data_IF_624696539082
#
_entry.id   IF_624696539082
#
_cell.length_a   1.000
_cell.length_b   1.000
_cell.length_c   1.000
_cell.angle_alpha   90.00
_cell.angle_beta   90.00
_cell.angle_gamma   90.00
#
_symmetry.space_group_name_H-M   'P 1'
#
loop_
_entity.id
_entity.type
_entity.pdbx_description
1 polymer ?
#
# COMPACT_ATOMS: atom_id res chain seq x y z
N UNK A 1 3.99 19.39 14.04
CA UNK A 1 4.90 20.56 13.79
C UNK A 1 6.20 19.78 13.25
N UNK A 2 6.03 19.95 11.75
CA UNK A 2 7.45 19.27 11.46
C UNK A 2 8.39 19.53 11.29
N UNK A 3 9.12 18.92 10.62
CA UNK A 3 10.93 19.27 11.07
C UNK A 3 11.13 20.55 10.06
N UNK A 4 12.03 21.03 10.43
CA UNK A 4 12.71 22.76 10.19
C UNK A 4 14.01 22.24 8.74
N UNK A 5 14.12 22.52 7.70
CA UNK A 5 15.14 21.88 6.82
C UNK A 5 16.76 22.21 7.07
N UNK A 6 16.70 23.06 8.12
CA UNK A 6 17.95 23.24 8.62
C UNK A 6 18.54 21.83 9.41
N UNK A 7 17.60 21.16 10.24
CA UNK A 7 17.96 19.91 10.57
C UNK A 7 17.80 19.22 9.84
N UNK A 8 17.12 18.73 8.90
CA UNK A 8 17.39 17.96 8.06
C UNK A 8 18.35 17.94 7.11
N UNK A 9 18.81 18.89 6.79
CA UNK A 9 20.44 19.04 6.94
C UNK A 9 21.51 18.84 7.29
N UNK A 10 21.83 18.55 8.13
CA UNK A 10 22.37 18.32 9.48
C UNK A 10 22.21 16.85 9.40
N UNK A 11 21.16 16.22 10.06
CA UNK A 11 21.16 14.89 10.11
C UNK A 11 21.48 13.75 8.46
N UNK A 12 21.03 14.65 7.60
CA UNK A 12 21.51 14.11 6.11
C UNK A 12 22.96 14.24 5.90
N UNK A 13 23.34 15.32 6.56
CA UNK A 13 25.02 15.35 6.30
C UNK A 13 25.86 14.71 7.24
N UNK A 14 25.61 14.23 8.49
CA UNK A 14 25.79 13.64 8.90
C UNK A 14 25.99 11.84 8.58
N UNK A 15 25.16 11.53 8.24
CA UNK A 15 24.54 10.07 7.60
C UNK A 15 25.20 9.93 6.16
N UNK A 16 25.21 10.89 5.65
CA UNK A 16 26.86 10.92 4.01
C UNK A 16 27.84 10.43 4.64
N UNK A 17 28.72 11.52 5.89
CA UNK A 17 29.69 11.00 6.25
C UNK A 17 30.17 10.02 6.67
N UNK A 18 29.07 8.79 7.39
CA UNK A 18 29.47 7.70 7.86
C UNK A 18 29.12 6.92 6.70
N UNK A 19 28.16 7.18 5.20
CA UNK A 19 28.06 6.35 4.19
C UNK A 19 29.17 6.14 3.56
N UNK A 20 30.04 7.37 3.54
CA UNK A 20 31.38 7.80 2.92
C UNK A 20 32.22 6.82 3.45
N UNK A 21 32.34 6.41 4.58
CA UNK A 21 33.29 6.04 5.78
C UNK A 21 33.23 4.71 5.13
N UNK A 22 31.95 4.14 4.81
CA UNK A 22 31.88 2.72 4.16
C UNK A 22 32.09 2.36 2.64
N UNK A 23 31.66 3.68 2.13
CA UNK A 23 31.52 3.17 0.55
C UNK A 23 32.19 4.65 0.01
N UNK A 24 33.58 4.81 -0.31
CA UNK A 24 34.54 6.02 -0.53
C UNK A 24 33.73 6.00 -2.19
N UNK A 25 33.95 5.13 -2.80
CA UNK A 25 32.78 5.23 -3.87
C UNK A 25 31.72 5.71 -4.40
N UNK A 26 31.10 5.82 -3.12
CA UNK A 26 29.24 6.32 -3.25
C UNK A 26 29.47 7.56 -2.54
N UNK A 27 29.06 8.83 -3.03
CA UNK A 27 28.71 10.18 -2.75
C UNK A 27 27.09 10.43 -2.55
N UNK A 28 26.38 10.45 -1.41
CA UNK A 28 24.81 10.68 -1.22
C UNK A 28 24.68 12.05 -1.62
N UNK A 29 24.18 12.51 -2.32
CA UNK A 29 23.41 13.98 -2.74
C UNK A 29 22.28 14.18 -2.17
N UNK A 30 21.66 15.26 -1.40
CA UNK A 30 20.35 15.24 -0.73
C UNK A 30 19.87 16.51 -0.86
N UNK A 31 18.83 16.29 -2.34
CA UNK A 31 18.14 17.38 -2.32
C UNK A 31 16.30 17.30 -1.78
N UNK A 32 16.52 18.40 -0.75
CA UNK A 32 15.76 18.76 0.33
C UNK A 32 14.89 19.54 -0.40
N UNK A 33 13.86 20.06 -0.78
CA UNK A 33 12.90 20.90 -1.31
C UNK A 33 11.38 20.99 -0.67
N UNK A 34 10.71 22.17 -0.62
CA UNK A 34 9.68 22.75 -0.31
C UNK A 34 8.82 22.59 -1.62
N UNK A 35 7.69 21.99 -1.66
CA UNK A 35 6.62 22.49 -2.78
C UNK A 35 7.16 22.15 -4.12
N UNK A 36 7.14 23.20 -5.04
CA UNK A 36 7.27 23.17 -6.24
C UNK A 36 8.81 23.44 -6.51
N UNK A 37 9.50 23.64 -5.44
CA UNK A 37 10.98 23.97 -5.60
C UNK A 37 11.98 23.00 -5.57
N UNK A 38 11.34 21.66 -6.27
CA UNK A 38 12.03 20.70 -6.43
C UNK A 38 13.24 20.70 -7.32
N UNK A 39 12.92 21.21 -8.55
CA UNK A 39 13.70 21.54 -9.69
C UNK A 39 15.66 22.39 -9.57
N UNK A 40 15.01 23.63 -8.35
CA UNK A 40 15.95 24.16 -7.93
C UNK A 40 16.75 23.52 -6.72
N UNK A 41 16.07 22.98 -5.99
CA UNK A 41 16.83 21.65 -4.74
C UNK A 41 18.04 20.85 -5.42
N UNK A 42 17.31 20.25 -6.37
CA UNK A 42 18.04 19.32 -7.06
C UNK A 42 19.35 19.85 -7.68
N UNK A 43 19.04 21.29 -8.63
CA UNK A 43 20.16 22.10 -8.85
C UNK A 43 21.30 22.74 -8.10
N UNK A 44 20.77 22.90 -6.95
CA UNK A 44 22.11 23.49 -5.51
C UNK A 44 22.41 22.58 -5.00
N UNK A 45 21.73 21.21 -4.95
CA UNK A 45 22.41 20.08 -4.36
C UNK A 45 23.60 19.40 -5.11
N UNK A 46 23.09 19.20 -6.78
CA UNK A 46 24.38 18.87 -7.35
C UNK A 46 25.50 19.77 -7.24
N UNK A 47 25.04 21.16 -7.81
CA UNK A 47 26.31 22.50 -7.87
C UNK A 47 27.49 22.49 -6.28
N UNK A 48 26.84 22.08 -5.00
CA UNK A 48 27.54 21.89 -4.27
C UNK A 48 28.22 20.78 -3.76
N UNK A 49 27.99 19.77 -4.60
CA UNK A 49 29.10 18.77 -4.42
C UNK A 49 29.95 19.32 -5.99
N UNK A 50 31.36 19.22 -5.41
CA UNK A 50 32.12 20.19 -6.54
C UNK A 50 32.63 19.14 -7.92
N UNK A 51 31.65 18.13 -8.48
CA UNK A 51 32.14 17.43 -8.98
C UNK A 51 31.53 16.65 -10.05
N UNK A 52 29.68 16.76 -9.46
CA UNK A 52 28.65 15.79 -10.77
C UNK A 52 29.38 16.41 -12.17
N UNK A 53 29.86 15.66 -13.03
CA UNK A 53 30.04 16.34 -14.32
C UNK A 53 28.70 17.50 -15.18
N UNK A 54 28.93 18.12 -15.69
CA UNK A 54 27.65 19.15 -16.52
C UNK A 54 26.94 18.10 -17.02
N UNK A 55 25.93 17.72 -16.54
CA UNK A 55 25.08 16.99 -17.21
C UNK A 55 24.36 17.15 -17.54
N UNK A 56 23.35 16.67 -18.71
CA UNK A 56 21.42 16.60 -19.25
C UNK A 56 20.70 16.36 -17.66
N UNK A 57 20.73 17.31 -17.34
CA UNK A 57 19.32 17.42 -16.25
C UNK A 57 18.18 17.00 -16.41
N UNK A 58 17.57 16.83 -18.01
CA UNK A 58 16.65 16.23 -18.20
C UNK A 58 16.30 14.60 -17.92
N UNK A 59 16.94 13.99 -17.91
CA UNK A 59 17.00 12.38 -17.55
C UNK A 59 16.83 12.33 -16.12
N UNK A 60 17.37 13.60 -15.04
CA UNK A 60 17.49 13.19 -14.06
C UNK A 60 16.24 13.93 -13.43
N UNK A 61 15.34 14.74 -14.01
CA UNK A 61 14.41 15.71 -13.80
C UNK A 61 12.85 14.98 -14.07
N UNK A 62 13.23 14.02 -15.37
CA UNK A 62 12.16 12.98 -15.59
C UNK A 62 12.14 11.60 -14.08
N UNK A 63 13.10 11.31 -13.95
CA UNK A 63 13.38 10.09 -12.72
C UNK A 63 12.80 10.93 -11.19
N UNK A 64 13.16 12.27 -10.99
CA UNK A 64 12.97 13.02 -10.03
C UNK A 64 11.41 13.48 -9.93
N UNK A 65 10.72 13.44 -11.23
CA UNK A 65 9.10 13.90 -11.34
C UNK A 65 8.59 12.95 -10.83
N UNK A 66 8.49 11.67 -10.91
CA UNK A 66 7.64 10.42 -10.39
C UNK A 66 7.84 10.60 -8.63
N UNK A 67 8.96 10.54 -8.46
CA UNK A 67 9.15 10.64 -6.86
C UNK A 67 8.30 11.95 -6.08
N UNK A 68 8.70 13.19 -6.89
CA UNK A 68 8.21 14.36 -6.62
C UNK A 68 6.64 13.94 -6.40
N UNK A 69 5.85 13.53 -7.31
CA UNK A 69 4.57 13.55 -7.33
C UNK A 69 3.53 12.49 -6.65
N UNK A 70 4.53 11.48 -5.83
CA UNK A 70 4.10 11.30 -5.00
C UNK A 70 4.15 11.41 -3.55
N UNK A 71 5.06 12.63 -3.46
CA UNK A 71 5.27 13.72 -2.45
C UNK A 71 5.99 12.90 -1.08
N UNK A 72 6.77 11.86 -1.57
CA UNK A 72 7.62 11.01 -0.23
C UNK A 72 9.15 10.94 -0.77
N UNK A 73 9.38 11.00 0.14
CA UNK A 73 10.99 10.84 0.33
C UNK A 73 11.34 9.28 -0.95
N UNK A 74 12.52 9.29 -2.06
CA UNK A 74 13.07 8.76 -2.50
C UNK A 74 14.68 8.87 -3.01
N UNK A 75 14.75 7.50 -3.45
CA UNK A 75 16.43 7.35 -4.31
C UNK A 75 15.74 7.68 -5.49
N UNK A 76 16.28 8.67 -6.30
CA UNK A 76 16.28 8.94 -8.00
C UNK A 76 16.82 8.16 -8.69
N UNK A 77 18.09 7.92 -8.60
CA UNK A 77 18.78 7.52 -9.53
C UNK A 77 20.44 7.44 -8.93
N UNK A 78 21.13 6.64 -9.26
CA UNK A 78 22.60 6.66 -9.06
C UNK A 78 23.10 6.92 -10.37
N UNK A 79 24.03 7.84 -10.56
CA UNK A 79 24.89 8.26 -11.43
C UNK A 79 26.42 8.42 -11.31
N UNK A 80 26.77 7.60 -12.70
CA UNK A 80 28.70 7.08 -12.45
C UNK A 80 29.02 8.29 -13.06
N UNK A 81 30.25 8.99 -12.69
CA UNK A 81 31.21 10.07 -13.21
C UNK A 81 32.13 8.65 -14.06
N UNK A 82 32.98 9.69 -15.29
CA UNK A 82 33.57 8.90 -15.55
C UNK A 82 34.88 8.65 -15.15
N UNK A 83 35.48 7.69 -14.60
CA UNK A 83 37.00 7.76 -14.33
C UNK A 83 38.57 8.51 -15.05
N UNK A 84 38.47 9.79 -14.63
CA UNK A 84 39.21 10.77 -15.73
C UNK A 84 40.31 9.98 -14.96
N UNK A 85 41.49 9.57 -16.17
CA UNK A 85 42.70 9.40 -16.05
C UNK A 85 43.94 10.43 -16.63
N UNK A 86 44.36 11.14 -15.98
CA UNK A 86 45.40 11.92 -15.81
C UNK A 86 46.89 11.47 -15.35
N UNK A 87 47.85 11.37 -16.30
CA UNK A 87 49.40 11.30 -16.06
C UNK A 87 49.31 9.65 -15.04
N UNK A 88 48.74 8.54 -16.21
CA UNK A 88 49.02 7.09 -15.36
C UNK A 88 48.14 6.95 -14.03
N UNK A 89 47.74 7.90 -13.25
CA UNK A 89 46.81 7.16 -12.22
C UNK A 89 45.09 7.15 -12.83
N UNK A 90 45.28 5.95 -12.51
CA UNK A 90 43.27 5.61 -12.89
C UNK A 90 42.73 5.98 -11.27
N UNK A 91 42.10 7.30 -11.49
CA UNK A 91 41.36 8.18 -10.55
C UNK A 91 39.99 6.81 -10.80
N UNK A 92 39.33 6.41 -9.70
CA UNK A 92 37.97 5.43 -9.53
C UNK A 92 36.92 6.25 -9.99
N UNK A 93 36.24 5.63 -10.76
CA UNK A 93 35.06 6.50 -10.82
C UNK A 93 34.09 7.00 -9.81
N UNK A 94 33.45 7.65 -9.17
CA UNK A 94 32.70 8.16 -8.63
C UNK A 94 31.29 8.07 -8.38
N UNK A 95 30.43 7.71 -7.57
CA UNK A 95 29.52 7.33 -7.84
C UNK A 95 28.69 8.41 -7.40
N UNK A 96 27.13 8.94 -7.38
CA UNK A 96 26.39 9.88 -6.70
C UNK A 96 25.16 9.44 -6.68
N UNK A 97 24.98 9.25 -5.48
CA UNK A 97 23.11 8.70 -5.22
C UNK A 97 22.12 9.77 -5.05
N UNK A 98 21.04 10.11 -6.09
CA UNK A 98 20.67 11.14 -5.96
C UNK A 98 19.35 11.48 -4.80
N UNK A 99 19.23 11.54 -3.82
CA UNK A 99 18.30 11.23 -2.41
C UNK A 99 16.99 12.52 -2.89
N UNK A 100 16.09 12.17 -2.73
CA UNK A 100 15.25 13.52 -2.63
C UNK A 100 14.07 13.17 -1.78
N UNK A 101 14.29 14.56 -0.97
CA UNK A 101 13.11 14.76 0.68
C UNK A 101 12.72 15.94 0.21
N UNK A 102 10.99 15.73 0.49
CA UNK A 102 10.12 16.60 0.45
C UNK A 102 10.50 17.48 2.34
N UNK A 103 10.55 18.78 2.55
CA UNK A 103 10.59 19.43 3.57
C UNK A 103 9.28 19.08 4.12
N UNK A 104 9.10 19.18 5.15
CA UNK A 104 8.04 18.86 6.36
C UNK A 104 7.19 17.83 6.33
N UNK A 105 8.03 16.64 5.46
CA UNK A 105 7.42 15.13 5.60
C UNK A 105 7.39 13.87 7.12
N UNK A 106 9.08 14.63 7.75
CA UNK A 106 9.43 13.88 8.93
C UNK A 106 8.79 15.18 10.05
N UNK A 107 7.96 14.32 10.88
CA UNK A 107 7.69 15.32 12.05
C UNK A 107 8.56 14.99 13.49
N UNK A 108 9.47 13.89 13.08
CA UNK A 108 10.22 13.94 14.26
C UNK A 108 11.78 13.53 13.62
N UNK A 109 12.78 14.14 14.83
CA UNK A 109 14.05 13.82 14.25
C UNK A 109 14.44 12.03 13.94
N UNK A 110 13.64 11.21 14.68
CA UNK A 110 13.85 9.59 14.29
C UNK A 110 12.89 9.36 13.26
N UNK A 111 12.08 10.08 12.58
CA UNK A 111 11.73 9.49 11.32
C UNK A 111 12.69 9.93 10.44
N UNK A 112 13.15 11.87 10.57
CA UNK A 112 14.18 11.63 9.74
C UNK A 112 15.01 11.03 9.43
N UNK A 113 15.67 10.56 10.37
CA UNK A 113 17.29 9.56 10.55
C UNK A 113 16.78 8.30 9.67
N UNK A 114 15.93 7.72 10.18
CA UNK A 114 15.05 6.55 9.51
C UNK A 114 14.64 6.38 7.79
N UNK A 115 13.84 8.17 7.53
CA UNK A 115 13.75 7.74 6.40
C UNK A 115 15.25 8.24 5.55
N UNK A 116 16.37 8.99 6.10
CA UNK A 116 17.49 9.03 5.06
C UNK A 116 18.11 7.98 5.81
N UNK A 117 18.37 6.58 6.33
CA UNK A 117 18.75 5.86 6.55
C UNK A 117 18.36 4.46 5.32
N UNK A 118 17.15 4.55 5.60
CA UNK A 118 16.14 3.72 4.18
C UNK A 118 17.07 4.06 2.92
N UNK A 119 16.93 5.63 2.30
CA UNK A 119 17.31 6.14 1.27
C UNK A 119 19.22 5.96 0.94
N UNK A 120 19.47 5.87 2.00
CA UNK A 120 20.68 5.61 1.95
C UNK A 120 21.33 4.03 1.50
N UNK A 121 20.11 2.96 2.04
CA UNK A 121 20.42 1.75 1.44
C UNK A 121 20.34 1.16 0.39
N UNK A 122 19.14 2.27 -0.21
CA UNK A 122 18.70 1.63 -1.32
C UNK A 122 19.44 2.52 -2.82
N UNK A 123 20.43 3.40 -2.13
CA UNK A 123 22.01 4.07 -2.52
C UNK A 123 23.20 2.59 -2.55
N UNK A 124 22.77 2.40 -1.76
CA UNK A 124 24.04 1.03 -1.55
C UNK A 124 23.54 -0.45 -2.03
N UNK A 125 22.60 -0.26 -2.39
CA UNK A 125 22.24 -1.81 -3.07
C UNK A 125 22.07 -1.48 -4.60
N UNK A 126 21.55 -0.21 -4.71
CA UNK A 126 21.47 0.10 -6.55
C UNK A 126 23.11 -0.03 -7.25
N UNK A 127 24.02 0.67 -6.15
CA UNK A 127 25.15 0.49 -6.61
C UNK A 127 25.88 -1.25 -6.58
N UNK A 128 25.40 -2.06 -5.39
CA UNK A 128 25.79 -3.29 -5.97
C UNK A 128 25.41 -4.00 -6.69
N UNK A 129 23.97 -3.91 -7.36
CA UNK A 129 23.35 -4.40 -8.33
C UNK A 129 23.92 -3.62 -9.67
N UNK A 130 24.35 -2.51 -9.71
CA UNK A 130 25.00 -1.96 -10.87
C UNK A 130 26.30 -2.77 -10.98
N UNK A 131 27.25 -3.01 -10.00
CA UNK A 131 28.56 -3.75 -10.02
C UNK A 131 28.65 -5.25 -9.96
N UNK A 132 26.98 -5.74 -9.80
CA UNK A 132 26.99 -7.57 -10.21
C UNK A 132 26.49 -7.72 -11.48
N UNK A 133 26.32 -6.75 -12.07
CA UNK A 133 25.82 -6.81 -13.90
C UNK A 133 23.85 -7.35 -13.43
N UNK A 134 23.37 -7.03 -12.72
CA UNK A 134 21.95 -7.30 -12.94
C UNK A 134 21.00 -6.22 -13.41
N UNK A 135 21.55 -5.74 -14.58
CA UNK A 135 20.32 -4.77 -15.53
C UNK A 135 19.02 -4.68 -15.59
N UNK A 136 18.62 -6.30 -15.39
CA UNK A 136 17.09 -6.33 -15.50
C UNK A 136 16.75 -5.32 -14.18
N UNK A 137 17.14 -5.26 -13.08
CA UNK A 137 16.69 -4.32 -12.00
C UNK A 137 16.52 -3.02 -12.00
N UNK A 138 16.86 -2.28 -13.32
CA UNK A 138 17.16 -0.88 -13.48
C UNK A 138 17.11 -0.53 -14.77
N UNK A 139 17.08 0.87 -15.29
CA UNK A 139 17.39 1.21 -16.46
C UNK A 139 18.16 2.41 -16.66
N UNK A 140 19.36 2.35 -17.70
CA UNK A 140 20.34 3.11 -17.88
C UNK A 140 19.58 3.84 -18.51
N UNK A 141 20.18 5.09 -18.46
CA UNK A 141 19.84 6.05 -19.68
C UNK A 141 21.40 7.27 -19.33
N UNK A 142 22.54 6.97 -20.68
CA UNK A 142 23.41 7.57 -20.20
C UNK A 142 24.23 7.08 -19.18
N UNK A 143 24.55 8.01 -18.41
CA UNK A 143 25.61 8.00 -16.46
C UNK A 143 24.39 7.77 -15.92
N UNK A 144 22.85 7.80 -16.10
CA UNK A 144 21.86 7.48 -14.93
C UNK A 144 21.62 6.21 -14.78
N UNK A 145 21.72 5.46 -13.51
CA UNK A 145 20.91 4.72 -13.06
C UNK A 145 19.55 4.68 -12.50
N UNK A 146 18.77 3.97 -12.64
CA UNK A 146 17.39 4.54 -12.18
C UNK A 146 16.55 3.30 -11.99
N UNK A 147 16.33 2.96 -10.84
CA UNK A 147 15.67 1.78 -10.04
C UNK A 147 14.24 1.65 -10.63
N UNK A 148 14.24 0.60 -11.07
CA UNK A 148 13.14 -0.55 -11.81
C UNK A 148 12.38 -1.92 -10.91
N UNK A 149 12.48 -2.13 -9.49
CA UNK A 149 12.07 -3.40 -8.99
C UNK A 149 10.59 -3.64 -9.48
N UNK A 150 10.60 -4.80 -10.07
CA UNK A 150 9.50 -5.74 -10.28
C UNK A 150 8.67 -5.72 -8.41
N UNK A 151 7.24 -5.96 -8.42
CA UNK A 151 6.43 -5.56 -6.80
C UNK A 151 7.40 -6.53 -5.80
N UNK A 152 7.66 -7.66 -6.11
CA UNK A 152 8.52 -8.96 -5.23
C UNK A 152 9.90 -8.03 -4.79
N UNK A 153 10.53 -7.49 -5.71
CA UNK A 153 11.59 -6.96 -5.53
C UNK A 153 12.01 -5.95 -4.65
N UNK A 154 10.96 -5.12 -4.94
CA UNK A 154 10.25 -4.24 -4.08
C UNK A 154 10.03 -4.31 -2.42
N UNK A 155 9.92 -5.05 -2.49
CA UNK A 155 9.12 -5.87 -1.51
C UNK A 155 10.59 -5.96 -0.30
N UNK A 156 11.45 -7.29 -1.14
CA UNK A 156 12.79 -7.33 -0.73
C UNK A 156 13.18 -5.97 -0.31
N UNK A 157 13.93 -5.20 -1.46
CA UNK A 157 14.79 -3.99 -1.45
C UNK A 157 14.29 -3.36 0.35
N UNK A 158 12.44 -2.69 0.25
CA UNK A 158 12.17 -2.70 1.42
C UNK A 158 12.78 -3.08 3.11
N UNK A 159 12.49 -4.11 3.04
CA UNK A 159 12.91 -5.28 4.12
C UNK A 159 13.89 -4.31 4.71
N UNK A 160 14.94 -5.05 3.59
CA UNK A 160 16.91 -4.80 3.51
C UNK A 160 16.70 -3.22 3.89
N UNK A 161 15.89 -2.57 3.41
CA UNK A 161 15.96 -1.09 4.17
C UNK A 161 15.60 -0.72 5.03
N UNK A 162 14.45 -1.43 5.83
CA UNK A 162 14.21 -1.10 7.23
C UNK A 162 14.52 -2.02 8.34
N UNK A 163 15.64 -2.84 7.95
CA UNK A 163 16.53 -3.93 8.61
C UNK A 163 17.98 -3.17 8.87
N UNK A 164 17.99 -2.69 7.69
CA UNK A 164 19.48 -1.86 7.68
C UNK A 164 19.05 -0.61 8.52
N UNK A 165 17.95 0.16 8.69
CA UNK A 165 17.72 0.98 9.60
C UNK A 165 17.30 0.96 10.45
N UNK A 166 16.77 -0.25 11.21
CA UNK A 166 16.75 -0.69 12.08
C UNK A 166 17.74 -1.30 13.05
N UNK A 167 19.18 -1.88 12.21
CA UNK A 167 20.36 -2.19 12.99
C UNK A 167 21.24 -1.05 12.90
N UNK A 168 21.17 0.15 12.17
CA UNK A 168 21.44 1.34 11.98
C UNK A 168 21.44 2.19 14.04
N UNK A 169 20.18 2.29 13.81
CA UNK A 169 19.56 2.84 15.29
C UNK A 169 19.83 1.89 16.30
N UNK A 170 19.98 0.82 16.21
CA UNK A 170 19.97 0.09 17.69
C UNK A 170 21.97 0.14 17.27
N UNK A 171 22.71 0.18 16.68
CA UNK A 171 24.20 0.36 16.84
C UNK A 171 24.42 1.72 17.52
N UNK A 172 23.87 2.84 17.11
CA UNK A 172 23.46 4.55 18.01
C UNK A 172 22.77 4.26 18.93
N UNK A 173 22.44 3.20 19.54
CA UNK A 173 22.10 3.05 21.21
C UNK A 173 20.87 2.81 21.22
N UNK A 174 19.79 3.15 20.11
CA UNK A 174 18.22 2.93 20.35
C UNK A 174 18.06 1.68 20.34
N UNK A 175 17.70 1.52 21.73
CA UNK A 175 17.25 -0.34 22.44
C UNK A 175 16.99 -0.69 21.57
N UNK A 176 14.96 -0.02 21.37
CA UNK A 176 13.98 -1.18 20.84
C UNK A 176 13.66 -0.44 19.68
N UNK A 177 14.56 0.36 18.93
CA UNK A 177 14.56 0.52 17.24
C UNK A 177 14.08 -1.02 16.26
N UNK A 178 14.30 -2.15 16.45
CA UNK A 178 13.90 -2.93 15.48
C UNK A 178 12.42 -3.49 15.67
N UNK A 179 12.21 -3.66 17.66
CA UNK A 179 11.48 -3.88 17.87
C UNK A 179 9.98 -2.33 17.41
N UNK A 180 10.56 -1.08 17.47
CA UNK A 180 9.20 -0.06 17.10
C UNK A 180 9.23 -0.24 15.82
N UNK A 181 10.12 -0.04 14.79
CA UNK A 181 10.34 -0.37 13.50
C UNK A 181 8.86 -1.57 13.16
N UNK A 182 9.13 -2.83 13.86
CA UNK A 182 8.21 -3.93 13.75
C UNK A 182 6.60 -3.66 14.39
N UNK A 183 6.70 -2.90 15.06
CA UNK A 183 5.60 -2.57 15.75
C UNK A 183 4.59 -1.68 14.73
N UNK A 184 5.57 -0.57 13.81
CA UNK A 184 5.35 0.31 13.21
C UNK A 184 4.50 -0.26 11.80
N UNK A 185 5.20 -1.08 11.33
CA UNK A 185 5.13 -1.62 9.99
C UNK A 185 3.62 -2.43 10.01
N UNK A 186 4.00 -3.69 11.35
CA UNK A 186 2.77 -4.08 11.60
C UNK A 186 1.49 -3.32 11.67
N UNK A 187 1.94 -2.25 12.65
CA UNK A 187 0.41 -1.28 12.88
C UNK A 187 -0.15 -0.91 11.17
N UNK A 188 0.88 -0.57 10.36
CA UNK A 188 -0.08 0.25 8.71
C UNK A 188 -0.18 -1.18 8.32
N UNK A 189 0.06 -2.32 8.41
CA UNK A 189 -0.56 -3.46 7.87
C UNK A 189 -1.65 -3.48 7.94
N UNK A 190 -2.40 -3.75 9.39
CA UNK A 190 -4.21 -3.78 9.96
C UNK A 190 -4.43 -2.36 9.91
N UNK A 191 -4.36 -1.51 9.33
CA UNK A 191 -4.58 0.22 9.93
C UNK A 191 -4.73 0.70 7.90
N UNK A 192 -6.13 1.60 7.86
CA UNK A 192 -5.90 1.95 6.41
C UNK A 192 -4.88 3.44 6.41
N UNK A 193 -3.95 2.90 6.01
CA UNK A 193 -2.73 3.99 5.56
C UNK A 193 -2.67 4.90 4.26
N UNK A 194 -3.03 6.22 4.18
CA UNK A 194 -3.38 6.85 2.72
C UNK A 194 -2.06 6.66 2.02
N UNK A 195 -1.81 6.55 0.76
CA UNK A 195 -0.21 6.34 0.23
C UNK A 195 0.46 5.13 0.59
N UNK A 196 0.17 4.42 1.61
CA UNK A 196 0.98 3.26 1.91
C UNK A 196 0.71 1.73 1.41
N UNK A 197 1.58 0.85 1.21
CA UNK A 197 1.28 -0.69 0.64
C UNK A 197 2.01 -1.00 1.41
N UNK A 198 1.93 -1.66 2.35
CA UNK A 198 1.78 -2.63 3.44
C UNK A 198 2.79 -3.78 2.66
N UNK A 199 2.08 -4.39 1.94
CA UNK A 199 2.51 -5.24 0.93
C UNK A 199 3.98 -5.28 0.42
N UNK A 200 4.51 -4.36 0.69
CA UNK A 200 6.07 -3.74 -0.14
C UNK A 200 6.63 -3.46 1.25
N UNK A 201 6.32 -4.10 2.36
CA UNK A 201 7.29 -3.81 3.86
C UNK A 201 7.41 -4.85 4.66
N UNK A 202 7.57 -5.98 4.27
CA UNK A 202 7.64 -7.44 4.75
C UNK A 202 8.95 -6.90 6.33
N UNK A 203 8.99 -5.91 6.55
CA UNK A 203 10.12 -6.12 8.03
C UNK A 203 9.43 -7.13 9.01
N UNK A 204 8.13 -6.95 9.54
CA UNK A 204 7.86 -7.71 10.40
C UNK A 204 8.18 -9.20 10.56
N UNK A 205 8.24 -9.35 8.80
CA UNK A 205 8.32 -11.35 9.33
C UNK A 205 10.29 -11.24 9.44
N UNK A 206 10.95 -10.66 9.64
CA UNK A 206 12.38 -10.62 10.07
C UNK A 206 13.03 -10.17 10.98
N UNK A 207 11.99 -9.58 12.03
CA UNK A 207 12.41 -8.92 13.44
C UNK A 207 13.15 -9.95 14.44
N UNK A 208 12.76 -11.44 14.31
CA UNK A 208 13.70 -11.86 15.12
C UNK A 208 14.36 -12.23 14.52
N UNK A 209 15.06 -12.49 13.17
CA UNK A 209 16.06 -12.31 12.75
C UNK A 209 16.91 -11.48 12.98
N UNK A 210 16.44 -10.09 12.82
CA UNK A 210 17.33 -8.95 12.89
C UNK A 210 17.70 -8.98 14.72
N UNK A 211 16.77 -9.57 15.34
CA UNK A 211 17.63 -9.15 16.60
C UNK A 211 18.55 -10.33 17.26
N UNK A 212 18.28 -11.80 16.34
CA UNK A 212 18.93 -12.69 16.69
C UNK A 212 20.64 -12.06 16.23
N UNK A 213 20.25 -11.96 14.56
CA UNK A 213 21.82 -11.78 14.13
C UNK A 213 22.48 -10.66 14.94
N UNK A 214 21.87 -9.78 14.84
CA UNK A 214 22.25 -8.04 15.82
C UNK A 214 22.96 -8.79 17.19
N UNK A 215 22.76 -9.50 17.90
CA UNK A 215 23.38 -9.82 19.46
C UNK A 215 23.92 -10.84 19.09
N UNK A 216 24.31 -11.44 18.14
CA UNK A 216 25.52 -12.68 17.65
C UNK A 216 26.59 -12.20 17.36
N UNK A 217 26.58 -11.07 16.37
CA UNK A 217 27.47 -10.42 15.44
C UNK A 217 28.23 -8.93 15.78
N UNK A 218 27.42 -8.34 16.54
CA UNK A 218 27.40 -7.00 16.68
C UNK A 218 28.68 -6.95 17.35
N UNK A 219 28.85 -7.16 18.34
CA UNK A 219 30.64 -7.27 19.28
C UNK A 219 31.48 -8.33 18.57
N UNK A 220 31.20 -8.84 17.93
CA UNK A 220 32.49 -9.70 16.75
C UNK A 220 32.90 -8.64 15.57
N UNK A 221 31.50 -8.11 15.07
CA UNK A 221 32.00 -6.83 14.27
C UNK A 221 32.48 -5.36 14.32
N UNK A 222 32.19 -5.41 15.41
CA UNK A 222 32.38 -3.77 15.98
C UNK A 222 33.72 -3.20 16.27
N UNK A 223 34.60 -4.17 16.77
CA UNK A 223 36.68 -4.34 16.77
C UNK A 223 36.76 -3.72 15.05
N UNK A 224 35.95 -4.22 13.95
CA UNK A 224 36.57 -5.17 12.54
C UNK A 224 36.20 -3.48 12.00
N UNK A 225 34.98 -3.40 11.56
CA UNK A 225 34.29 -2.23 10.68
C UNK A 225 33.41 -1.29 11.38
N UNK A 226 33.42 -0.21 10.58
CA UNK A 226 32.68 1.39 10.78
C UNK A 226 30.71 0.45 10.82
N UNK A 227 30.30 1.90 11.62
CA UNK A 227 28.84 1.12 11.82
C UNK A 227 28.18 0.93 10.46
N UNK A 228 28.23 1.81 9.41
CA UNK A 228 27.31 1.46 8.04
C UNK A 228 28.01 0.63 7.56
N UNK A 229 29.25 -0.45 7.64
CA UNK A 229 29.72 -1.51 7.06
C UNK A 229 29.21 -2.97 8.06
N UNK A 230 28.93 -2.33 9.02
CA UNK A 230 28.42 -3.58 9.95
C UNK A 230 26.74 -4.05 9.96
N UNK A 231 25.96 -3.16 9.75
CA UNK A 231 24.71 -2.77 9.18
C UNK A 231 24.74 -3.63 8.06
N UNK A 232 25.73 -3.06 6.90
CA UNK A 232 25.31 -4.21 5.88
C UNK A 232 25.57 -5.37 5.85
N UNK A 233 26.59 -5.60 6.40
CA UNK A 233 26.76 -7.12 6.48
C UNK A 233 25.53 -7.97 7.60
N UNK A 234 25.28 -7.46 8.09
CA UNK A 234 24.76 -8.00 9.19
C UNK A 234 23.12 -7.95 8.45
N UNK A 235 22.47 -6.87 7.95
CA UNK A 235 21.21 -6.64 6.69
C UNK A 235 21.33 -8.25 5.46
N UNK A 236 22.85 -8.21 5.21
CA UNK A 236 22.66 -9.12 4.18
C UNK A 236 23.13 -10.50 4.57
N UNK A 237 23.55 -10.74 5.67
CA UNK A 237 22.78 -12.21 6.63
C UNK A 237 21.85 -12.62 6.21
N UNK A 238 20.95 -11.51 6.65
CA UNK A 238 19.30 -11.56 7.46
C UNK A 238 18.50 -12.09 6.01
N UNK A 239 18.75 -11.22 4.81
CA UNK A 239 18.50 -10.99 3.76
C UNK A 239 18.74 -12.29 2.90
N UNK A 240 19.84 -13.30 3.27
CA UNK A 240 20.08 -14.51 2.55
C UNK A 240 19.26 -15.56 3.25
N UNK A 241 18.53 -14.81 4.11
CA UNK A 241 18.01 -16.25 5.06
C UNK A 241 16.50 -16.26 4.50
N UNK A 242 15.85 -15.47 3.94
CA UNK A 242 14.43 -15.05 3.67
C UNK A 242 14.41 -15.12 2.19
N UNK A 243 13.58 -16.21 1.75
CA UNK A 243 12.85 -16.58 0.31
C UNK A 243 11.43 -15.78 -0.20
N UNK A 244 11.53 -15.62 -1.46
CA UNK A 244 10.59 -15.03 -2.52
C UNK A 244 9.58 -15.44 -1.98
N UNK A 245 8.96 -16.66 -1.57
CA UNK A 245 7.96 -17.35 -0.93
C UNK A 245 7.43 -16.79 -0.05
N UNK A 246 8.36 -16.26 1.19
CA UNK A 246 7.82 -15.91 2.47
C UNK A 246 7.81 -14.20 2.00
N UNK A 247 7.88 -13.84 1.16
CA UNK A 247 7.79 -12.23 0.94
C UNK A 247 6.62 -12.20 -0.58
N UNK A 248 5.97 -13.33 -0.84
CA UNK A 248 4.73 -13.24 -1.34
C UNK A 248 3.71 -13.86 -0.50
N UNK A 249 4.29 -14.56 0.78
CA UNK A 249 3.05 -14.73 1.95
C UNK A 249 2.35 -13.26 2.94
N UNK A 250 3.75 -12.56 3.25
CA UNK A 250 3.74 -11.47 3.44
C UNK A 250 2.27 -10.29 2.64
N UNK A 251 2.72 -10.47 1.87
CA UNK A 251 2.11 -9.54 0.52
C UNK A 251 0.72 -10.25 0.64
N UNK A 252 0.43 -11.48 0.34
CA UNK A 252 -0.49 -11.99 0.65
C UNK A 252 -1.53 -11.47 1.64
N UNK A 253 -1.12 -11.71 3.16
CA UNK A 253 -1.53 -11.29 4.49
C UNK A 253 -1.89 -9.56 4.62
N UNK A 254 -1.06 -8.77 4.36
CA UNK A 254 -0.98 -7.41 4.00
C UNK A 254 -2.22 -7.11 3.38
N UNK A 255 -2.36 -7.42 1.62
CA UNK A 255 -3.21 -7.25 1.06
C UNK A 255 -4.63 -7.49 1.14
N UNK A 256 -4.98 -9.10 2.32
CA UNK A 256 -6.06 -9.14 2.87
C UNK A 256 -6.70 -8.40 4.09
N UNK A 257 -5.18 -7.92 4.80
CA UNK A 257 -5.60 -7.15 5.92
C UNK A 257 -6.01 -5.74 5.60
N UNK A 258 -5.47 -5.40 4.46
CA UNK A 258 -5.63 -3.32 3.69
C UNK A 258 -7.03 -3.97 3.76
N UNK A 259 -7.74 -5.19 2.75
CA UNK A 259 -9.25 -5.01 2.56
C UNK A 259 -9.82 -4.75 3.32
N UNK A 260 -9.49 -5.37 4.48
CA UNK A 260 -10.70 -5.39 5.71
C UNK A 260 -10.53 -3.86 6.44
N UNK A 261 -9.14 -3.31 6.78
CA UNK A 261 -9.06 -2.28 7.14
C UNK A 261 -9.50 -1.05 6.65
N UNK A 262 -10.07 -0.74 5.35
CA UNK A 262 -10.53 -0.22 4.28
C UNK A 262 -11.41 -0.26 4.24
N UNK A 263 -12.26 -1.09 4.64
CA UNK A 263 -13.87 -1.56 5.26
C UNK A 263 -14.26 -1.78 6.85
N UNK A 264 -13.19 -0.80 7.34
CA UNK A 264 -13.71 -0.14 8.97
C UNK A 264 -13.14 -1.43 9.43
N UNK A 265 -12.99 -2.51 9.75
CA UNK A 265 -12.39 -3.51 10.68
C UNK A 265 -11.65 -3.26 11.76
N UNK A 266 -11.74 -3.44 12.33
CA UNK A 266 -10.82 -3.29 13.85
C UNK A 266 -9.84 -4.42 13.50
N UNK A 267 -8.83 -3.75 14.35
CA UNK A 267 -7.48 -4.37 14.51
C UNK A 267 -7.01 -6.42 14.96
N UNK A 268 -7.95 -5.83 15.96
CA UNK A 268 -8.48 -7.29 16.61
C UNK A 268 -8.95 -8.35 15.85
N UNK A 269 -10.16 -8.17 15.12
CA UNK A 269 -11.13 -8.49 13.99
C UNK A 269 -10.06 -8.98 12.78
N UNK A 270 -9.45 -8.22 12.09
CA UNK A 270 -8.51 -8.41 11.20
C UNK A 270 -7.60 -9.30 11.56
N UNK A 271 -6.83 -9.51 12.81
CA UNK A 271 -5.95 -10.79 12.71
C UNK A 271 -6.66 -12.05 13.63
N UNK A 272 -7.84 -11.86 14.17
CA UNK A 272 -9.02 -12.81 14.48
C UNK A 272 -8.99 -13.56 13.34
N UNK A 273 -9.46 -12.87 12.01
CA UNK A 273 -9.38 -13.89 10.96
C UNK A 273 -8.74 -14.07 10.42
N UNK A 274 -7.82 -13.75 10.21
CA UNK A 274 -6.44 -14.03 9.45
C UNK A 274 -5.70 -15.40 10.23
N UNK A 275 -6.21 -15.38 11.60
CA UNK A 275 -5.77 -16.56 12.45
C UNK A 275 -6.65 -17.78 12.22
N UNK A 276 -7.73 -17.24 12.38
CA UNK A 276 -8.67 -18.25 12.43
C UNK A 276 -9.50 -19.26 11.61
N UNK A 277 -9.56 -18.07 10.70
CA UNK A 277 -10.47 -18.10 9.50
C UNK A 277 -9.84 -18.28 8.21
N UNK A 278 -8.37 -18.01 8.18
CA UNK A 278 -7.63 -18.41 6.80
C UNK A 278 -7.08 -19.81 6.74
N UNK A 279 -7.80 -20.53 5.26
CA UNK A 279 -7.47 -21.67 5.09
C UNK A 279 -5.75 -21.90 4.46
N UNK A 280 -5.40 -20.44 4.07
CA UNK A 280 -3.34 -20.60 3.86
C UNK A 280 -2.59 -21.15 5.50
N UNK A 281 -2.23 -21.65 5.47
CA UNK A 281 -0.75 -22.28 6.89
C UNK A 281 -0.25 -21.32 7.42
N UNK A 282 0.54 -20.70 6.04
CA UNK A 282 1.48 -19.19 6.39
C UNK A 282 1.07 -17.98 7.08
N UNK A 283 -0.56 -18.15 6.57
CA UNK A 283 -1.04 -16.20 7.00
C UNK A 283 -1.06 -16.49 8.62
N UNK A 284 -1.31 -17.66 9.37
CA UNK A 284 -1.62 -17.44 10.55
C UNK A 284 -0.13 -17.36 11.41
N UNK A 285 1.25 -17.82 11.05
CA UNK A 285 2.00 -17.31 11.82
C UNK A 285 2.25 -15.93 11.51
N UNK A 286 2.19 -15.68 10.16
CA UNK A 286 2.08 -13.81 9.85
C UNK A 286 1.45 -12.76 11.12
N UNK A 287 -0.35 -13.42 11.29
CA UNK A 287 -0.92 -12.40 11.72
C UNK A 287 -0.58 -12.95 13.48
N UNK A 288 0.23 -13.67 13.91
CA UNK A 288 1.03 -13.60 15.14
C UNK A 288 1.96 -13.10 15.34
N UNK A 289 3.04 -12.56 14.46
CA UNK A 289 3.92 -11.78 14.62
C UNK A 289 3.77 -11.21 14.82
N UNK A 290 2.49 -10.76 13.52
CA UNK A 290 1.82 -8.51 13.50
C UNK A 290 1.02 -8.72 14.81
N UNK A 291 0.13 -9.68 15.68
CA UNK A 291 -0.70 -9.23 16.97
C UNK A 291 0.22 -9.43 18.02
N UNK A 292 1.91 -10.01 18.20
CA UNK A 292 2.76 -9.56 19.01
C UNK A 292 3.29 -8.14 18.94
N UNK A 293 3.71 -8.13 17.92
CA UNK A 293 4.12 -6.65 17.90
C UNK A 293 3.36 -5.34 18.00
N UNK A 294 1.89 -5.62 18.15
CA UNK A 294 1.00 -5.03 18.69
C UNK A 294 0.63 -5.11 19.83
N UNK A 295 1.10 -5.99 20.43
CA UNK A 295 0.49 -6.37 22.03
C UNK A 295 -1.03 -6.89 21.74
N UNK A 296 -1.64 -7.59 20.37
CA UNK A 296 -3.00 -8.03 20.52
C UNK A 296 -3.50 -9.10 20.74
N UNK A 297 -4.42 -9.60 21.44
CA UNK A 297 -4.86 -10.69 21.44
C UNK A 297 -5.79 -11.35 20.53
N UNK A 298 -5.60 -11.72 19.98
CA UNK A 298 -6.32 -12.43 18.55
C UNK A 298 -7.90 -13.07 19.26
N UNK A 299 -8.79 -13.59 19.31
CA UNK A 299 -9.74 -14.01 19.54
C UNK A 299 -10.68 -14.90 18.35
N UNK A 300 -11.23 -16.28 18.83
CA UNK A 300 -11.94 -16.57 17.75
C UNK A 300 -13.09 -15.58 17.25
N UNK A 301 -13.21 -15.07 16.34
CA UNK A 301 -14.26 -14.26 15.92
C UNK A 301 -15.82 -14.72 16.43
N UNK A 302 -16.52 -14.16 16.46
CA UNK A 302 -17.69 -14.28 16.77
C UNK A 302 -18.45 -14.25 15.12
N UNK A 303 -19.06 -15.62 15.00
CA UNK A 303 -19.72 -15.81 13.74
C UNK A 303 -20.18 -14.14 13.16
N UNK A 304 -19.79 -13.43 12.14
CA UNK A 304 -19.78 -12.30 11.57
C UNK A 304 -20.03 -12.23 10.34
N UNK A 305 -20.95 -11.43 10.05
CA UNK A 305 -21.62 -10.74 8.85
C UNK A 305 -20.44 -9.59 7.81
N UNK A 306 -19.29 -10.73 7.96
CA UNK A 306 -18.51 -8.92 7.37
C UNK A 306 -17.46 -10.43 6.51
N UNK A 307 -16.96 -9.37 5.48
CA UNK A 307 -16.50 -9.92 4.51
C UNK A 307 -15.02 -10.01 5.04
N UNK A 308 -14.67 -10.91 4.50
CA UNK A 308 -13.24 -11.67 5.22
C UNK A 308 -12.47 -12.49 3.91
N UNK A 309 -11.57 -11.75 3.63
CA UNK A 309 -10.52 -11.68 2.49
C UNK A 309 -10.22 -12.70 2.92
N UNK A 310 -9.61 -13.81 4.16
CA UNK A 310 -9.13 -14.56 4.72
C UNK A 310 -9.76 -15.79 4.45
N UNK A 311 -10.96 -15.81 3.99
CA UNK A 311 -11.75 -17.10 4.51
C UNK A 311 -12.09 -17.61 2.88
N UNK A 312 -12.07 -18.83 2.17
CA UNK A 312 -12.65 -19.20 0.97
C UNK A 312 -13.83 -17.95 0.64
N UNK A 313 -13.63 -18.16 -0.76
CA UNK A 313 -14.22 -17.08 -2.07
C UNK A 313 -15.57 -17.76 -1.78
N UNK A 314 -15.71 -19.37 -1.52
CA UNK A 314 -17.26 -19.44 -1.60
C UNK A 314 -18.23 -19.42 -0.39
N UNK A 315 -17.45 -18.93 1.08
CA UNK A 315 -17.95 -18.86 2.06
C UNK A 315 -18.47 -17.70 2.07
N UNK A 316 -17.70 -16.74 1.36
CA UNK A 316 -17.85 -15.19 1.40
C UNK A 316 -18.94 -14.80 0.17
N UNK A 317 -19.31 -15.52 -0.77
CA UNK A 317 -19.88 -15.70 -1.94
C UNK A 317 -21.78 -16.23 -1.06
N UNK A 318 -21.68 -17.16 -0.55
CA UNK A 318 -22.38 -17.77 0.28
C UNK A 318 -23.14 -16.69 1.42
N UNK A 319 -21.94 -16.24 1.99
CA UNK A 319 -22.74 -14.75 3.03
C UNK A 319 -23.38 -13.68 2.23
N UNK A 320 -22.74 -13.83 0.54
CA UNK A 320 -23.20 -12.31 0.18
C UNK A 320 -24.43 -12.42 -0.51
N UNK A 321 -24.83 -13.31 -0.84
CA UNK A 321 -26.12 -14.07 -1.93
C UNK A 321 -27.19 -14.00 0.08
N UNK A 322 -27.20 -14.56 0.63
CA UNK A 322 -27.29 -14.61 1.87
C UNK A 322 -27.83 -13.46 2.34
N UNK A 323 -26.91 -12.42 2.17
CA UNK A 323 -27.08 -11.30 2.91
C UNK A 323 -28.06 -9.80 1.97
N UNK A 324 -28.34 -10.37 0.68
CA UNK A 324 -28.89 -10.09 -0.67
C UNK A 324 -30.36 -10.02 -0.09
N UNK A 325 -30.63 -11.66 0.01
CA UNK A 325 -32.39 -12.52 0.02
C UNK A 325 -32.20 -11.33 1.84
N UNK A 326 -31.74 -11.43 2.80
CA UNK A 326 -32.20 -10.36 3.99
C UNK A 326 -32.75 -8.55 3.36
N UNK A 327 -31.81 -8.43 2.51
CA UNK A 327 -31.58 -7.02 2.16
C UNK A 327 -33.50 -6.87 1.03
N UNK A 328 -33.65 -7.73 0.52
CA UNK A 328 -34.82 -8.42 -0.44
C UNK A 328 -36.37 -8.38 0.61
N UNK A 329 -36.35 -9.16 1.45
CA UNK A 329 -37.20 -9.23 2.28
C UNK A 329 -37.41 -8.24 3.22
N UNK A 330 -36.25 -7.64 3.88
CA UNK A 330 -36.54 -6.50 4.35
C UNK A 330 -37.02 -4.86 3.48
N UNK A 331 -36.14 -4.90 2.53
CA UNK A 331 -36.80 -3.98 1.61
C UNK A 331 -38.42 -4.01 1.25
N UNK A 332 -38.74 -4.74 0.43
CA UNK A 332 -40.25 -5.70 0.42
C UNK A 332 -41.20 -5.67 0.83
N UNK A 333 -40.83 -5.98 2.18
CA UNK A 333 -41.62 -6.05 3.35
C UNK A 333 -42.18 -4.55 4.37
N UNK A 334 -41.31 -3.16 3.60
CA UNK A 334 -41.46 -2.04 3.88
C UNK A 334 -42.56 -1.39 2.36
N UNK A 335 -41.73 -2.06 1.03
CA UNK A 335 -42.56 -1.20 0.23
C UNK A 335 -43.72 -1.94 -0.06
N UNK A 336 -44.27 -3.00 0.35
CA UNK A 336 -45.87 -3.61 0.24
C UNK A 336 -46.49 -2.63 1.68
N UNK A 337 -45.92 -2.47 2.93
CA UNK A 337 -46.46 -1.66 3.73
C UNK A 337 -46.92 -0.42 3.04
N UNK A 338 -46.34 0.29 2.81
CA UNK A 338 -46.24 1.49 2.23
C UNK A 338 -46.48 1.98 0.82
N UNK A 339 -46.57 0.70 0.17
CA UNK A 339 -46.90 1.25 -1.27
C UNK A 339 -45.96 1.71 -2.11
N UNK A 340 -45.03 1.58 -1.79
CA UNK A 340 -44.11 2.50 -2.28
C UNK A 340 -42.65 1.94 -2.80
N UNK A 341 -42.39 2.59 -3.83
CA UNK A 341 -41.00 1.79 -4.90
C UNK A 341 -39.46 2.24 -4.14
N UNK A 342 -40.19 3.37 -3.75
CA UNK A 342 -38.58 4.44 -2.80
C UNK A 342 -37.78 3.74 -2.07
N UNK A 343 -38.51 2.70 -1.04
CA UNK A 343 -37.44 1.96 -0.15
C UNK A 343 -36.34 0.99 -1.15
N UNK A 344 -37.14 0.35 -2.60
CA UNK A 344 -35.72 -0.28 -3.44
C UNK A 344 -35.04 0.63 -3.83
N UNK A 345 -35.07 1.88 -4.29
CA UNK A 345 -33.97 3.05 -4.73
C UNK A 345 -32.67 3.41 -3.34
N UNK A 346 -33.58 3.52 -2.44
CA UNK A 346 -33.23 4.14 -1.59
C UNK A 346 -32.17 3.24 -1.06
N UNK A 347 -32.49 2.06 -0.91
CA UNK A 347 -31.22 0.78 -0.68
C UNK A 347 -30.31 0.34 -1.69
N UNK A 348 -30.74 0.19 -2.55
CA UNK A 348 -29.96 0.31 -3.78
C UNK A 348 -28.83 1.65 -3.87
N UNK A 349 -29.19 2.43 -3.38
CA UNK A 349 -28.00 3.78 -3.31
C UNK A 349 -27.25 3.44 -2.04
N UNK A 350 -28.08 2.98 -0.96
CA UNK A 350 -27.06 2.59 0.38
C UNK A 350 -26.30 1.37 -0.17
N UNK A 351 -26.19 0.61 -0.76
CA UNK A 351 -26.03 -0.61 -1.55
C UNK A 351 -24.62 -0.40 -2.18
N UNK A 352 -24.98 1.03 -3.30
CA UNK A 352 -23.64 1.52 -3.78
C UNK A 352 -23.06 2.35 -2.64
N UNK A 353 -23.03 2.98 -1.87
CA UNK A 353 -22.01 3.53 -0.87
C UNK A 353 -21.53 3.04 -0.06
N UNK A 354 -22.25 1.48 0.15
CA UNK A 354 -21.44 0.71 1.17
C UNK A 354 -20.27 0.14 0.56
N UNK A 355 -20.54 -0.13 -1.09
CA UNK A 355 -19.45 -0.86 -1.62
C UNK A 355 -18.37 -0.09 -2.06
N UNK A 356 -18.53 1.74 -2.25
CA UNK A 356 -17.95 2.33 -2.24
C UNK A 356 -17.23 2.80 -0.51
N UNK A 357 -17.82 2.57 0.50
CA UNK A 357 -17.20 1.87 1.76
C UNK A 357 -16.34 0.99 2.13
N UNK A 358 -16.03 0.11 1.03
CA UNK A 358 -15.58 -0.95 0.95
C UNK A 358 -15.86 -2.22 1.59
N UNK A 359 -17.16 -2.21 1.68
CA UNK A 359 -18.20 -3.22 2.11
C UNK A 359 -18.62 -4.24 1.17
N UNK A 360 -18.55 -5.07 0.30
CA UNK A 360 -18.90 -5.85 -0.73
C UNK A 360 -20.00 -6.34 -0.21
N UNK A 361 -19.77 -7.23 0.62
CA UNK A 361 -21.40 -8.10 0.68
C UNK A 361 -22.57 -7.43 0.85
N UNK A 362 -23.47 -8.28 0.50
CA UNK A 362 -24.84 -7.58 0.34
C UNK A 362 -25.14 -6.31 -0.63
N UNK A 363 -24.02 -6.13 -0.95
CA UNK A 363 -24.07 -5.10 -2.80
C UNK A 363 -25.33 -6.20 -3.82
N UNK A 364 -26.25 -5.50 -3.98
CA UNK A 364 -27.61 -5.97 -4.85
C UNK A 364 -27.93 -4.61 -5.43
N UNK A 365 -27.50 -3.54 -5.48
CA UNK A 365 -28.05 -2.33 -6.22
C UNK A 365 -28.81 -2.58 -7.66
N UNK A 366 -28.05 -3.44 -8.59
CA UNK A 366 -29.25 -3.50 -9.75
C UNK A 366 -29.97 -4.63 -9.37
N UNK A 367 -30.34 -5.72 -8.98
CA UNK A 367 -31.11 -6.86 -8.70
C UNK A 367 -32.40 -5.92 -7.37
N UNK A 368 -31.94 -4.64 -7.03
CA UNK A 368 -33.51 -4.18 -6.15
C UNK A 368 -33.87 -2.85 -7.48
N UNK A 369 -33.02 -2.21 -8.63
CA UNK A 369 -33.66 -1.64 -9.49
C UNK A 369 -34.78 -2.38 -10.44
N UNK A 370 -34.52 -3.58 -10.93
CA UNK A 370 -35.19 -4.75 -11.46
C UNK A 370 -36.72 -4.98 -10.83
N UNK A 371 -35.97 -4.88 -9.41
CA UNK A 371 -37.09 -5.72 -8.54
C UNK A 371 -38.19 -4.54 -8.05
N UNK A 372 -37.53 -3.17 -8.21
CA UNK A 372 -38.56 -1.32 -8.09
C UNK A 372 -39.43 -2.01 -9.41
N UNK A 373 -38.86 -1.65 -10.82
CA UNK A 373 -39.63 -1.88 -11.77
C UNK A 373 -40.71 -3.04 -12.05
N UNK A 374 -40.38 -4.28 -11.16
CA UNK A 374 -40.93 -5.55 -11.47
C UNK A 374 -42.50 -4.99 -9.93
N UNK A 375 -41.84 -4.44 -9.03
CA UNK A 375 -42.83 -3.83 -8.12
C UNK A 375 -43.94 -2.81 -8.40
N UNK A 376 -43.61 -1.81 -9.27
CA UNK A 376 -44.21 -0.74 -9.75
C UNK A 376 -45.43 -1.32 -10.68
N UNK A 377 -44.95 -2.40 -11.81
CA UNK A 377 -45.49 -3.06 -13.00
C UNK A 377 -46.61 -3.76 -12.21
N UNK A 378 -46.31 -4.21 -10.74
CA UNK A 378 -47.50 -5.44 -10.86
C UNK A 378 -48.03 -4.55 -9.68
N UNK A 379 -47.95 -3.64 -9.05
CA UNK A 379 -48.89 -2.97 -8.62
C UNK A 379 -49.91 -1.94 -9.35
N UNK A 380 -49.68 -1.78 -10.70
CA UNK A 380 -50.49 -1.08 -11.67
C UNK A 380 -51.69 -2.13 -12.63
N UNK A 381 -51.47 -3.77 -12.22
CA UNK A 381 -52.07 -4.60 -12.41
C UNK A 381 -53.42 -4.43 -12.39
N UNK A 382 -54.53 -5.33 -12.66
CA UNK A 382 -55.78 -4.90 -12.55
C UNK A 382 -55.77 -6.56 -11.16
N UNK A 383 -56.32 -5.84 -9.73
CA UNK A 383 -56.57 -7.46 -9.18
C UNK A 383 -55.59 -8.18 -8.22
N UNK A 384 -54.39 -7.12 -8.37
CA UNK A 384 -53.38 -8.04 -8.00
C UNK A 384 -53.25 -7.83 -6.67
N UNK A 385 -52.77 -9.10 -6.10
CA UNK A 385 -52.86 -9.44 -4.55
C UNK A 385 -51.49 -9.15 -3.95
N UNK A 386 -51.14 -9.32 -2.58
CA UNK A 386 -49.97 -8.94 -2.37
C UNK A 386 -48.67 -9.85 -2.33
N UNK A 387 -49.43 -10.84 -2.69
CA UNK A 387 -49.13 -12.44 -2.67
C UNK A 387 -47.97 -12.13 -4.03
N UNK A 388 -48.99 -12.10 -5.62
CA UNK A 388 -48.29 -11.94 -6.57
C UNK A 388 -47.25 -10.62 -6.45
N UNK A 389 -47.64 -9.28 -6.03
CA UNK A 389 -46.33 -8.46 -6.33
C UNK A 389 -44.96 -8.75 -5.60
N UNK A 390 -45.15 -9.49 -4.40
CA UNK A 390 -43.92 -10.16 -3.70
C UNK A 390 -43.63 -11.11 -4.72
N UNK A 391 -44.38 -11.72 -5.69
CA UNK A 391 -43.84 -13.01 -5.73
C UNK A 391 -42.93 -12.37 -7.21
N UNK A 392 -43.73 -11.47 -7.95
CA UNK A 392 -42.92 -10.71 -9.57
C UNK A 392 -41.57 -10.17 -9.21
N UNK A 393 -42.06 -9.59 -7.78
CA UNK A 393 -40.38 -8.94 -7.34
C UNK A 393 -39.62 -9.80 -6.74
N UNK A 394 -39.34 -10.44 -6.26
CA UNK A 394 -38.85 -11.63 -5.62
C UNK A 394 -38.27 -12.14 -7.21
N UNK A 395 -38.96 -12.46 -8.38
CA UNK A 395 -38.70 -13.58 -9.39
C UNK A 395 -37.36 -12.34 -10.35
N UNK A 396 -38.17 -10.99 -10.24
CA UNK A 396 -37.21 -10.40 -10.85
C UNK A 396 -35.86 -10.22 -10.24
N UNK A 397 -35.88 -9.37 -8.64
CA UNK A 397 -34.35 -9.79 -8.21
C UNK A 397 -33.52 -11.14 -8.62
N UNK A 398 -34.22 -12.04 -8.31
CA UNK A 398 -33.15 -13.34 -8.62
C UNK A 398 -32.97 -13.58 -9.95
N UNK A 399 -33.87 -13.46 -10.86
CA UNK A 399 -33.28 -13.03 -12.25
C UNK A 399 -31.97 -12.07 -12.62
N UNK A 400 -31.56 -11.08 -11.44
CA UNK A 400 -31.10 -9.94 -11.71
C UNK A 400 -29.58 -10.14 -11.17
N UNK A 401 -29.62 -10.62 -10.09
CA UNK A 401 -28.50 -11.18 -9.24
C UNK A 401 -27.87 -11.92 -9.51
N UNK A 402 -28.16 -12.47 -11.06
CA UNK A 402 -26.90 -13.56 -11.55
C UNK A 402 -26.26 -12.80 -12.48
N UNK A 403 -26.57 -11.74 -12.48
CA UNK A 403 -25.87 -10.37 -13.85
C UNK A 403 -24.56 -9.71 -13.46
N UNK A 404 -24.29 -9.86 -11.98
CA UNK A 404 -22.69 -9.50 -11.75
C UNK A 404 -22.37 -10.27 -10.94
N UNK A 405 -21.31 -11.31 -11.40
CA UNK A 405 -20.46 -12.39 -10.40
C UNK A 405 -20.10 -11.90 -8.91
N UNK A 406 -19.84 -12.51 -8.25
CA UNK A 406 -19.15 -12.03 -6.76
C UNK A 406 -17.89 -11.55 -7.07
N UNK A 407 -16.63 -12.11 -7.83
CA UNK A 407 -15.70 -12.03 -8.55
C UNK A 407 -15.48 -10.10 -9.17
N UNK A 408 -16.45 -10.04 -9.91
CA UNK A 408 -16.55 -8.11 -10.19
C UNK A 408 -17.12 -7.19 -9.46
N UNK A 409 -17.37 -8.06 -7.99
CA UNK A 409 -18.10 -7.12 -6.97
C UNK A 409 -17.09 -7.15 -6.19
N UNK A 410 -15.84 -8.28 -5.96
CA UNK A 410 -14.61 -7.95 -5.50
C UNK A 410 -13.57 -7.25 -6.08
N UNK A 411 -13.95 -7.13 -7.53
CA UNK A 411 -13.04 -6.13 -8.34
C UNK A 411 -13.03 -4.90 -8.48
N UNK A 412 -14.35 -4.64 -8.08
CA UNK A 412 -14.74 -3.32 -7.92
C UNK A 412 -14.45 -2.43 -6.41
N UNK A 413 -14.35 -3.28 -5.26
CA UNK A 413 -14.04 -2.94 -3.93
C UNK A 413 -12.85 -2.79 -3.62
N UNK A 414 -12.06 -3.63 -4.62
CA UNK A 414 -10.51 -3.47 -4.50
C UNK A 414 -9.81 -2.23 -5.26
N UNK A 415 -10.60 -2.29 -6.75
CA UNK A 415 -10.69 -0.68 -7.10
C UNK A 415 -10.70 0.50 -6.67
N UNK A 416 -11.94 0.30 -5.73
CA UNK A 416 -12.11 1.81 -4.53
C UNK A 416 -11.00 2.12 -3.53
N UNK A 417 -10.75 0.34 -3.35
CA UNK A 417 -9.27 0.54 -1.95
C UNK A 417 -8.03 1.35 -2.51
N UNK A 418 -8.08 1.18 -4.24
CA UNK A 418 -6.80 1.20 -4.71
C UNK A 418 -6.56 3.02 -4.78
N UNK A 419 -8.23 3.34 -5.27
CA UNK A 419 -8.11 4.90 -5.47
C UNK A 419 -8.01 5.55 -3.97
N UNK A 420 -8.86 5.13 -2.89
CA UNK A 420 -8.64 5.83 -1.21
C UNK A 420 -7.43 5.75 -0.99
N UNK A 421 -6.17 4.36 -1.62
CA UNK A 421 -5.00 4.41 -1.05
C UNK A 421 -4.43 5.68 -1.58
N UNK A 422 -4.72 6.17 -2.92
CA UNK A 422 -4.34 7.42 -3.52
C UNK A 422 -4.50 8.58 -2.95
N UNK A 423 -5.30 8.57 -1.67
CA UNK A 423 -6.39 10.06 -1.42
C UNK A 423 -7.83 10.39 -2.25
N UNK A 424 -8.26 9.84 -3.58
CA UNK A 424 -9.10 9.87 -3.89
C UNK A 424 -10.48 9.87 -2.41
N UNK A 425 -11.31 10.58 -2.27
CA UNK A 425 -12.20 10.58 -1.56
C UNK A 425 -13.31 10.27 -2.56
N UNK A 426 -14.02 8.90 -2.80
CA UNK A 426 -15.27 8.51 -3.58
C UNK A 426 -16.28 9.59 -2.89
N UNK A 427 -17.09 9.80 -3.95
CA UNK A 427 -18.43 10.12 -4.21
C UNK A 427 -19.25 9.76 -5.56
N UNK A 428 -20.03 9.18 -5.43
CA UNK A 428 -21.12 8.66 -6.10
C UNK A 428 -21.36 9.04 -7.60
N UNK A 429 -21.16 10.23 -7.94
CA UNK A 429 -20.79 10.67 -9.24
C UNK A 429 -19.06 10.82 -9.52
N UNK A 430 -18.61 10.91 -9.06
CA UNK A 430 -16.89 10.49 -9.60
C UNK A 430 -16.59 8.87 -9.62
N UNK A 431 -17.08 8.27 -8.66
CA UNK A 431 -17.11 6.85 -8.86
C UNK A 431 -17.69 6.44 -9.86
N UNK A 432 -19.03 6.95 -10.59
CA UNK A 432 -19.91 6.39 -11.82
C UNK A 432 -18.90 6.83 -12.97
N UNK A 433 -18.20 7.67 -13.12
CA UNK A 433 -17.50 8.53 -14.36
C UNK A 433 -16.04 7.01 -14.18
N UNK A 434 -15.56 7.02 -13.17
CA UNK A 434 -14.85 5.55 -12.99
C UNK A 434 -14.99 4.57 -13.54
N UNK A 435 -15.79 3.98 -13.11
CA UNK A 435 -16.26 2.49 -13.54
C UNK A 435 -16.39 2.72 -14.93
N UNK A 436 -17.49 3.54 -15.47
CA UNK A 436 -17.48 3.25 -17.04
C UNK A 436 -16.41 3.74 -17.81
N UNK A 437 -15.34 4.75 -17.23
CA UNK A 437 -14.43 4.27 -18.02
C UNK A 437 -13.26 3.08 -17.79
N UNK A 438 -14.29 2.36 -17.43
CA UNK A 438 -13.23 0.60 -16.91
C UNK A 438 -14.24 0.13 -17.31
N UNK A 439 -13.29 -0.77 -18.58
CA UNK A 439 -14.07 -1.45 -19.37
C UNK A 439 -14.35 -3.27 -18.74
N UNK A 440 -13.58 -3.00 -17.54
CA UNK A 440 -14.08 -4.73 -16.58
C UNK A 440 -15.05 -3.67 -15.78
N UNK A 441 -15.48 -3.28 -15.47
CA UNK A 441 -16.64 -2.72 -14.46
C UNK A 441 -17.82 -1.62 -14.68
N UNK A 442 -17.53 -1.54 -16.16
CA UNK A 442 -18.27 -0.65 -16.84
C UNK A 442 -19.80 -1.30 -16.61
N UNK A 443 -20.43 -2.60 -16.41
CA UNK A 443 -21.75 -2.89 -16.08
C UNK A 443 -22.18 -2.56 -14.76
N UNK A 444 -21.31 -2.51 -13.83
CA UNK A 444 -21.67 -1.86 -12.25
C UNK A 444 -21.26 -0.11 -12.30
N UNK A 445 -21.16 0.71 -13.42
CA UNK A 445 -21.07 1.84 -13.58
C UNK A 445 -22.13 2.36 -14.10
N UNK A 446 -22.83 1.61 -14.73
CA UNK A 446 -24.32 1.88 -15.08
C UNK A 446 -25.07 1.61 -14.32
N UNK A 447 -25.12 0.57 -13.28
CA UNK A 447 -26.01 0.16 -12.25
C UNK A 447 -25.56 1.63 -10.75
N UNK A 448 -24.77 2.54 -11.19
CA UNK A 448 -24.41 3.41 -10.66
C UNK A 448 -24.94 4.67 -10.96
N UNK A 449 -25.08 4.80 -12.38
CA UNK A 449 -25.78 5.86 -12.89
C UNK A 449 -27.16 5.58 -13.03
N UNK A 450 -27.84 4.47 -13.11
CA UNK A 450 -29.29 4.05 -12.75
C UNK A 450 -29.23 4.54 -11.85
N UNK A 451 -29.08 4.33 -10.35
CA UNK A 451 -29.13 4.70 -9.04
C UNK A 451 -29.57 5.73 -9.06
N UNK A 452 -28.53 6.89 -9.75
CA UNK A 452 -28.35 8.62 -9.39
C UNK A 452 -29.44 8.88 -10.38
N UNK A 453 -29.75 8.99 -11.33
CA UNK A 453 -30.88 8.90 -12.08
C UNK A 453 -31.84 8.95 -11.61
N UNK A 454 -32.10 8.07 -10.54
CA UNK A 454 -33.39 7.98 -9.99
C UNK A 454 -33.62 8.85 -8.51
N UNK A 455 -32.46 8.73 -8.05
CA UNK A 455 -32.19 9.93 -7.26
C UNK A 455 -32.41 11.41 -7.30
N UNK A 456 -32.28 11.95 -8.34
CA UNK A 456 -32.67 12.60 -9.46
C UNK A 456 -33.74 13.69 -9.52
N UNK A 457 -34.34 12.68 -9.66
CA UNK A 457 -35.92 12.14 -10.32
C UNK A 457 -36.60 12.52 -9.43
N UNK A 458 -36.33 12.11 -8.29
CA UNK A 458 -37.22 11.70 -6.92
C UNK A 458 -36.71 12.52 -5.83
N UNK A 459 -36.54 13.86 -5.79
CA UNK A 459 -35.67 14.48 -4.96
C UNK A 459 -37.12 14.28 -2.95
N UNK A 460 -36.04 13.92 -2.28
CA UNK A 460 -36.58 13.48 -0.99
C UNK A 460 -37.49 14.91 -0.43
#
# INVERSE_FOLDING_TARGET
>A
MSLETPILQHIGNTIKRKVAEAFPDLTLVLAIYKDKEWEQALEDACAKENEPPVLDMEPLRIAALKSVKAGKPAMACLLESPSKTFSGLWKKGQNYALLLIPAGIFETRDDAEQGIYTLSWDAIALLELRQSGQEKLFKVKGSFIIPDFPPLYQARTNMLADTFCALMRRIEGHKNAITGLAGQRSLMSVSPVPAYKAELYPFPIVTDAAKLIYRDLEDVLKPKLCPVARAVQMTREIGDTFDDLSLRQWAAFASAAQEMAWGESCKNTILSAATYTSEESYIRPIAYIVAESLHLEPAPPARGDIYNPFADQEANERLHRKTCGRILRTTLSKALSEQSTVHFYDRARQCNEDLLGNKPIGWCAGPLLEAAEAFQSAMAEENADERRIAQKTEDAFYAAEACVSWEKICLANRFFMGRRRQGFKPDMNKATRMLLNNEKLSKIGGIFESTLQHTIANPL
#
